data_IF_596377550319
#
_entry.id   IF_596377550319
#
_cell.length_a   1.000
_cell.length_b   1.000
_cell.length_c   1.000
_cell.angle_alpha   90.00
_cell.angle_beta   90.00
_cell.angle_gamma   90.00
#
_symmetry.space_group_name_H-M   'P 1'
#
loop_
_entity.id
_entity.type
_entity.pdbx_description
1 polymer ?
#
# COMPACT_ATOMS: atom_id res chain seq x y z
N UNK A 1 6.57 91.20 18.44
CA UNK A 1 6.21 89.96 18.83
C UNK A 1 5.55 88.66 17.76
N UNK A 2 5.39 89.42 16.70
CA UNK A 2 4.81 88.49 15.39
C UNK A 2 5.90 87.99 14.44
N UNK A 3 6.95 88.17 14.47
CA UNK A 3 8.38 87.68 13.41
C UNK A 3 9.00 86.22 13.98
N UNK A 4 8.80 85.83 15.64
CA UNK A 4 9.44 84.88 16.31
C UNK A 4 8.33 83.60 16.18
N UNK A 5 7.00 83.95 16.22
CA UNK A 5 6.25 83.15 16.26
C UNK A 5 5.33 82.55 14.51
N UNK A 6 6.05 83.28 13.46
CA UNK A 6 6.18 82.31 12.20
C UNK A 6 7.20 82.00 12.33
N UNK A 7 8.54 82.40 12.41
CA UNK A 7 9.46 81.38 12.86
C UNK A 7 9.09 79.44 13.27
N UNK A 8 8.76 80.05 14.21
CA UNK A 8 8.49 78.81 15.14
C UNK A 8 7.24 77.25 14.28
N UNK A 9 6.10 78.54 14.18
CA UNK A 9 5.45 77.20 12.92
C UNK A 9 5.63 76.85 11.78
N UNK A 10 6.85 77.77 11.22
CA UNK A 10 7.21 77.29 10.12
C UNK A 10 8.34 76.09 10.35
N UNK A 11 8.63 76.02 11.61
CA UNK A 11 10.35 74.77 11.99
C UNK A 11 9.29 73.89 12.17
N UNK A 12 8.04 73.60 12.75
CA UNK A 12 6.88 72.76 13.42
C UNK A 12 6.81 71.78 12.44
N UNK A 13 6.44 73.06 10.94
CA UNK A 13 5.68 72.03 9.92
C UNK A 13 6.71 71.65 9.14
N UNK A 14 7.80 71.81 9.03
CA UNK A 14 9.14 70.99 8.14
C UNK A 14 9.33 69.53 9.00
N UNK A 15 9.04 69.82 10.13
CA UNK A 15 9.95 68.64 11.08
C UNK A 15 8.72 67.73 11.40
N UNK A 16 7.28 67.98 11.08
CA UNK A 16 6.59 67.30 10.70
C UNK A 16 6.10 66.69 9.35
N UNK A 17 6.58 67.68 8.66
CA UNK A 17 6.28 67.19 6.88
C UNK A 17 7.85 66.26 6.70
N UNK A 18 9.02 65.98 7.58
CA UNK A 18 9.80 65.41 7.06
C UNK A 18 9.67 64.12 7.76
N UNK A 19 8.84 63.78 8.47
CA UNK A 19 8.75 62.96 9.88
C UNK A 19 8.20 61.72 8.82
N UNK A 20 6.92 62.84 8.13
CA UNK A 20 5.85 62.00 7.14
C UNK A 20 6.47 61.44 6.20
N UNK A 21 7.23 61.93 5.29
CA UNK A 21 8.21 61.97 4.22
C UNK A 21 8.52 60.26 4.54
N UNK A 22 9.57 60.63 5.48
CA UNK A 22 10.62 59.22 6.62
C UNK A 22 9.59 57.41 6.49
N UNK A 23 8.18 58.22 7.49
CA UNK A 23 7.57 56.77 7.36
C UNK A 23 6.67 56.78 6.21
N UNK A 24 6.56 57.70 4.66
CA UNK A 24 6.18 57.08 3.41
C UNK A 24 7.67 56.13 2.93
N UNK A 25 8.56 56.74 2.95
CA UNK A 25 9.72 55.67 2.54
C UNK A 25 10.03 54.65 3.41
N UNK A 26 9.79 54.76 4.04
CA UNK A 26 10.59 53.19 5.18
C UNK A 26 9.24 52.42 4.85
N UNK A 27 8.03 52.93 4.95
CA UNK A 27 7.16 51.84 4.82
C UNK A 27 7.00 51.48 2.96
N UNK A 28 7.46 52.25 2.21
CA UNK A 28 7.74 51.60 0.63
C UNK A 28 9.15 50.75 0.26
N UNK A 29 9.54 51.14 1.27
CA UNK A 29 11.09 50.52 1.26
C UNK A 29 10.72 48.72 1.85
N UNK A 30 9.66 48.62 2.64
CA UNK A 30 9.34 47.08 3.31
C UNK A 30 8.14 46.52 1.93
N UNK A 31 7.79 47.19 1.56
CA UNK A 31 6.99 46.27 0.22
C UNK A 31 7.57 45.72 -1.16
N UNK A 32 8.87 45.55 -0.94
CA UNK A 32 9.90 45.11 -2.30
C UNK A 32 10.10 43.67 -1.46
N UNK A 33 10.43 43.11 -0.45
CA UNK A 33 10.81 41.82 0.16
C UNK A 33 9.66 41.12 0.36
N UNK A 34 8.88 40.89 -0.76
CA UNK A 34 8.05 39.19 -0.71
C UNK A 34 9.76 38.53 -1.40
N UNK A 35 10.42 37.91 -0.62
CA UNK A 35 11.17 37.04 -0.96
C UNK A 35 10.43 35.95 -2.40
N UNK A 36 11.52 35.18 -2.97
CA UNK A 36 10.83 34.54 -4.08
C UNK A 36 9.84 33.25 -3.73
N UNK A 37 8.83 33.37 -4.58
CA UNK A 37 8.03 32.03 -4.48
C UNK A 37 8.41 31.28 -4.59
N UNK A 38 8.79 30.40 -3.51
CA UNK A 38 9.42 28.86 -3.60
C UNK A 38 8.21 28.24 -3.89
N UNK A 39 8.40 27.80 -5.86
CA UNK A 39 7.16 27.03 -5.92
C UNK A 39 6.97 25.65 -5.12
N UNK A 40 6.54 25.16 -4.46
CA UNK A 40 6.62 23.47 -4.22
C UNK A 40 6.13 22.73 -4.72
N UNK A 41 7.02 22.12 -5.52
CA UNK A 41 6.27 21.35 -6.57
C UNK A 41 6.01 20.01 -5.75
N UNK A 42 4.82 19.45 -6.13
CA UNK A 42 4.61 17.74 -5.23
C UNK A 42 5.90 17.12 -5.98
N UNK A 43 6.22 15.58 -5.01
CA UNK A 43 7.18 15.04 -5.67
C UNK A 43 7.09 13.65 -6.66
N UNK A 44 7.33 14.02 -7.71
CA UNK A 44 7.13 13.40 -8.65
C UNK A 44 6.59 11.41 -8.29
N UNK A 45 5.41 11.75 -8.67
CA UNK A 45 4.91 9.82 -8.36
C UNK A 45 5.53 8.59 -9.03
N UNK A 46 6.18 7.55 -8.55
CA UNK A 46 7.10 6.90 -8.52
C UNK A 46 5.58 5.90 -9.05
N UNK A 47 6.62 4.56 -10.02
CA UNK A 47 5.87 3.22 -10.88
C UNK A 47 5.93 2.54 -9.66
N UNK A 48 4.82 1.35 -9.80
CA UNK A 48 5.14 1.13 -8.44
C UNK A 48 6.62 -0.21 -8.98
N UNK A 49 7.33 -0.74 -8.10
CA UNK A 49 8.62 -1.72 -8.22
C UNK A 49 8.21 -3.31 -7.97
N UNK A 50 8.82 -4.42 -8.81
CA UNK A 50 8.83 -5.43 -8.35
C UNK A 50 10.51 -6.08 -7.72
N UNK A 51 10.25 -6.43 -6.80
CA UNK A 51 11.68 -6.54 -5.93
C UNK A 51 12.13 -8.13 -6.12
N UNK A 52 11.10 -8.81 -6.09
CA UNK A 52 11.26 -9.86 -6.26
C UNK A 52 10.55 -11.22 -7.24
N UNK A 53 10.80 -11.80 -7.68
CA UNK A 53 9.78 -13.20 -8.39
C UNK A 53 9.98 -14.64 -8.64
N UNK A 54 9.29 -14.97 -8.04
CA UNK A 54 9.41 -16.98 -7.87
C UNK A 54 8.35 -17.63 -8.38
N UNK A 55 8.72 -18.29 -9.22
CA UNK A 55 7.84 -19.34 -9.53
C UNK A 55 7.89 -20.94 -8.84
N UNK A 56 7.26 -21.39 -8.59
CA UNK A 56 7.15 -22.54 -7.67
C UNK A 56 6.10 -23.65 -7.94
N UNK A 57 7.19 -24.71 -8.36
CA UNK A 57 6.09 -25.62 -9.06
C UNK A 57 5.64 -26.93 -7.85
N UNK A 58 4.33 -26.92 -8.37
CA UNK A 58 2.78 -27.29 -7.09
C UNK A 58 2.35 -28.23 -8.15
N UNK A 59 2.21 -29.96 -7.45
CA UNK A 59 2.08 -30.94 -7.97
C UNK A 59 2.13 -31.52 -9.61
N UNK A 60 1.48 -31.45 -10.42
CA UNK A 60 2.09 -32.34 -11.62
C UNK A 60 2.76 -31.24 -12.35
N UNK A 61 3.09 -32.04 -13.82
CA UNK A 61 4.17 -30.73 -14.80
C UNK A 61 3.41 -29.76 -15.38
N UNK A 62 4.31 -28.40 -14.70
CA UNK A 62 3.66 -27.75 -15.48
C UNK A 62 2.36 -26.64 -15.03
N UNK A 63 2.25 -27.60 -13.69
CA UNK A 63 1.45 -26.57 -12.79
C UNK A 63 2.21 -25.39 -11.66
N UNK A 64 1.95 -24.29 -11.04
CA UNK A 64 2.72 -23.40 -10.64
C UNK A 64 2.09 -22.68 -9.90
N UNK A 65 2.62 -22.22 -8.95
CA UNK A 65 2.26 -20.62 -8.41
C UNK A 65 3.46 -19.75 -8.35
N UNK A 66 2.60 -18.57 -8.76
CA UNK A 66 3.58 -17.42 -9.18
C UNK A 66 3.69 -16.50 -7.74
N UNK A 67 4.83 -15.72 -7.46
CA UNK A 67 4.91 -15.05 -6.40
C UNK A 67 5.55 -14.05 -6.87
N UNK A 68 4.92 -12.44 -6.52
CA UNK A 68 5.64 -11.73 -6.61
C UNK A 68 5.93 -10.68 -5.22
N UNK A 69 6.79 -10.09 -5.06
CA UNK A 69 7.02 -9.25 -4.21
C UNK A 69 7.21 -7.73 -4.37
N UNK A 70 6.01 -6.96 -4.77
CA UNK A 70 5.68 -5.78 -5.05
C UNK A 70 6.17 -4.37 -3.70
N UNK A 71 6.74 -3.36 -4.55
CA UNK A 71 6.66 -2.29 -3.38
C UNK A 71 5.78 -1.23 -4.19
N UNK A 72 5.16 -0.33 -3.37
CA UNK A 72 4.72 1.28 -3.45
C UNK A 72 6.02 2.01 -3.45
N UNK A 73 6.60 2.46 -3.59
CA UNK A 73 7.72 3.77 -3.60
C UNK A 73 7.18 4.62 -3.25
N UNK A 74 5.92 4.94 -3.18
CA UNK A 74 4.87 6.26 -2.58
C UNK A 74 4.69 6.38 -1.15
N UNK A 75 5.11 6.86 -0.29
CA UNK A 75 4.87 7.32 0.98
C UNK A 75 3.38 7.83 1.20
N UNK A 76 2.93 8.34 0.76
CA UNK A 76 1.72 9.20 0.63
C UNK A 76 0.34 9.16 0.15
N UNK A 77 0.86 8.07 -1.12
CA UNK A 77 0.17 7.62 -2.11
C UNK A 77 -0.64 6.19 -2.21
N UNK A 78 -1.36 5.80 -2.66
CA UNK A 78 -1.90 4.18 -2.81
C UNK A 78 -2.71 4.31 -4.11
N UNK A 79 -3.00 2.76 -4.11
CA UNK A 79 -3.95 2.87 -5.01
C UNK A 79 -4.45 1.26 -5.24
N UNK A 80 -6.13 2.08 -4.99
CA UNK A 80 -7.48 0.98 -4.60
C UNK A 80 -7.74 -0.03 -5.49
N UNK A 81 -7.22 0.15 -6.77
CA UNK A 81 -7.17 -0.97 -8.23
C UNK A 81 -6.04 -0.51 -9.06
N UNK A 82 -5.27 -1.25 -8.86
CA UNK A 82 -3.87 -1.88 -9.76
C UNK A 82 -4.19 -2.71 -10.99
N UNK A 83 -4.05 -2.76 -12.03
CA UNK A 83 -4.58 -3.72 -13.17
C UNK A 83 -3.09 -4.48 -13.30
N UNK A 84 -2.54 -5.47 -13.27
CA UNK A 84 -1.51 -6.36 -13.97
C UNK A 84 -1.76 -6.96 -14.83
N UNK A 85 -0.60 -7.10 -15.87
CA UNK A 85 -0.55 -8.47 -16.87
C UNK A 85 1.26 -9.15 -16.49
N UNK A 86 0.72 -10.18 -16.98
CA UNK A 86 2.26 -11.48 -16.17
C UNK A 86 2.67 -11.73 -17.63
N UNK A 87 3.84 -11.54 -18.64
CA UNK A 87 4.17 -12.69 -19.03
C UNK A 87 4.77 -13.68 -18.69
N UNK A 88 3.86 -15.05 -19.11
CA UNK A 88 5.28 -15.97 -18.72
C UNK A 88 5.86 -16.44 -19.71
N UNK A 89 7.47 -16.94 -19.54
CA UNK A 89 8.01 -17.36 -20.82
C UNK A 89 8.77 -18.81 -20.41
N UNK A 90 9.33 -19.33 -21.82
CA UNK A 90 10.10 -20.58 -21.43
C UNK A 90 11.56 -19.94 -21.14
N UNK A 91 12.59 -21.12 -21.27
CA UNK A 91 13.77 -21.01 -21.04
C UNK A 91 14.59 -20.34 -22.11
N UNK A 92 14.09 -19.84 -23.00
CA UNK A 92 14.13 -19.86 -24.56
C UNK A 92 14.00 -18.17 -24.49
N UNK A 93 13.09 -17.54 -23.94
CA UNK A 93 12.11 -16.49 -23.71
C UNK A 93 11.08 -16.28 -24.68
N UNK A 94 10.60 -17.47 -25.49
CA UNK A 94 9.40 -17.43 -25.99
C UNK A 94 8.07 -16.88 -25.02
N UNK A 95 7.20 -16.04 -25.21
CA UNK A 95 6.13 -15.97 -24.70
C UNK A 95 5.59 -17.23 -24.75
N UNK A 96 5.20 -17.98 -23.93
CA UNK A 96 3.98 -19.06 -23.16
C UNK A 96 2.82 -18.91 -23.66
N UNK A 97 2.53 -17.81 -22.25
CA UNK A 97 1.19 -17.52 -21.90
C UNK A 97 1.17 -16.07 -21.03
N UNK A 98 0.09 -15.14 -21.06
CA UNK A 98 -0.12 -14.28 -21.07
C UNK A 98 -1.70 -13.88 -19.53
N UNK A 99 -1.26 -14.15 -18.53
CA UNK A 99 -1.80 -13.79 -17.36
C UNK A 99 -2.56 -12.00 -17.25
N UNK A 100 -3.57 -11.89 -16.70
CA UNK A 100 -3.87 -10.39 -16.18
C UNK A 100 -5.05 -10.38 -14.96
N UNK A 101 -5.19 -9.23 -14.43
CA UNK A 101 -5.77 -9.57 -12.85
C UNK A 101 -5.53 -8.13 -12.02
N UNK A 102 -5.87 -7.54 -11.19
CA UNK A 102 -6.38 -6.49 -10.64
C UNK A 102 -5.62 -7.21 -8.93
N UNK A 103 -5.05 -6.12 -8.24
CA UNK A 103 -4.56 -5.83 -6.83
C UNK A 103 -5.14 -4.48 -6.49
N UNK A 104 -4.45 -4.33 -5.62
CA UNK A 104 -4.44 -2.99 -4.53
C UNK A 104 -3.10 -2.73 -4.05
N UNK A 105 -2.71 -1.51 -3.54
CA UNK A 105 -1.51 -1.18 -2.94
C UNK A 105 -1.68 0.22 -1.85
N UNK A 106 -1.29 -0.34 -0.60
CA UNK A 106 -1.27 1.47 0.18
C UNK A 106 -0.15 1.68 0.12
N UNK A 107 -0.39 2.91 0.33
CA UNK A 107 1.15 4.28 0.29
C UNK A 107 2.84 2.82 1.29
N UNK A 108 3.61 3.23 0.66
CA UNK A 108 5.08 2.59 0.83
C UNK A 108 4.73 1.19 1.19
N UNK A 109 3.59 0.23 1.03
CA UNK A 109 3.50 -0.63 1.14
C UNK A 109 4.54 -1.95 0.41
N UNK A 110 5.18 -3.16 1.27
CA UNK A 110 5.29 -4.08 0.34
C UNK A 110 4.26 -4.98 0.52
N UNK A 111 4.19 -5.92 -0.57
CA UNK A 111 2.70 -7.03 -0.67
C UNK A 111 3.44 -8.10 -1.71
N UNK A 112 3.40 -9.35 -0.84
CA UNK A 112 2.96 -10.40 -1.57
C UNK A 112 1.71 -10.49 -2.43
N UNK A 113 2.12 -10.69 -3.83
CA UNK A 113 0.84 -10.76 -5.04
C UNK A 113 1.03 -12.33 -5.62
N UNK A 114 0.30 -13.42 -5.18
CA UNK A 114 0.19 -14.63 -5.31
C UNK A 114 -1.00 -14.62 -6.61
N UNK A 115 -0.48 -15.33 -7.87
CA UNK A 115 -1.30 -16.18 -8.65
C UNK A 115 -1.14 -17.33 -8.92
N UNK A 116 -2.00 -18.20 -8.63
CA UNK A 116 -2.48 -19.76 -8.17
C UNK A 116 -3.65 -20.42 -8.47
N UNK A 117 -3.99 -21.19 -8.70
CA UNK A 117 -3.16 -22.28 -9.76
C UNK A 117 -2.76 -21.23 -11.14
N UNK A 118 -1.49 -21.86 -11.64
CA UNK A 118 -1.13 -21.40 -13.12
C UNK A 118 -0.58 -22.40 -13.69
N UNK A 119 -1.50 -23.10 -14.85
CA UNK A 119 -1.14 -24.28 -15.63
C UNK A 119 -0.96 -24.04 -17.35
N UNK A 120 0.38 -24.41 -17.32
CA UNK A 120 1.01 -24.12 -18.79
C UNK A 120 0.86 -25.48 -19.89
N UNK A 121 1.00 -24.99 -20.75
CA UNK A 121 1.16 -26.68 -21.74
C UNK A 121 2.17 -26.85 -21.63
N UNK A 122 3.41 -25.78 -21.92
CA UNK A 122 4.96 -25.81 -21.99
C UNK A 122 5.18 -25.18 -20.52
N UNK A 123 6.53 -25.62 -19.76
CA UNK A 123 7.12 -25.21 -18.55
C UNK A 123 7.69 -24.22 -19.00
N UNK A 124 7.71 -23.21 -17.72
CA UNK A 124 7.57 -21.62 -17.74
C UNK A 124 9.31 -21.63 -16.87
N UNK A 125 10.14 -20.97 -17.50
CA UNK A 125 11.32 -20.33 -16.84
C UNK A 125 11.56 -18.76 -16.12
N UNK A 126 10.58 -18.12 -16.41
CA UNK A 126 10.55 -16.55 -16.21
C UNK A 126 8.74 -16.19 -16.15
N UNK A 127 8.41 -15.20 -14.94
CA UNK A 127 7.46 -14.43 -15.65
C UNK A 127 7.59 -13.00 -15.06
N UNK A 128 7.24 -12.23 -15.47
CA UNK A 128 7.39 -11.07 -15.66
C UNK A 128 6.45 -9.82 -15.76
N UNK A 129 6.12 -9.25 -14.57
CA UNK A 129 4.70 -8.52 -14.06
C UNK A 129 4.75 -7.23 -14.63
N UNK A 130 3.75 -6.69 -15.31
CA UNK A 130 3.40 -5.08 -15.33
C UNK A 130 2.59 -4.45 -15.10
N UNK A 131 2.72 -3.44 -14.13
CA UNK A 131 1.59 -2.68 -13.46
C UNK A 131 0.81 -1.15 -14.31
N UNK A 132 -0.56 -1.18 -14.16
CA UNK A 132 -1.57 0.05 -15.02
C UNK A 132 -2.17 0.35 -13.69
N UNK A 133 -1.34 1.84 -13.26
CA UNK A 133 -1.69 2.19 -12.40
C UNK A 133 -2.47 3.73 -12.84
N UNK A 134 -4.69 3.45 -12.69
CA UNK A 134 -5.14 4.52 -13.27
C UNK A 134 -5.60 5.85 -12.12
N UNK A 135 -5.20 5.49 -11.12
CA UNK A 135 -5.78 6.47 -10.09
C UNK A 135 -4.62 5.65 -8.69
N UNK A 136 -3.60 7.03 -8.56
CA UNK A 136 -3.72 7.02 -7.44
C UNK A 136 -4.47 7.84 -6.18
N UNK A 137 -4.46 7.75 -5.35
CA UNK A 137 -5.07 8.17 -3.84
C UNK A 137 -4.22 8.82 -2.88
N UNK A 138 -4.29 9.74 -2.25
CA UNK A 138 -3.79 10.08 -1.02
C UNK A 138 -4.92 8.91 -0.16
N UNK A 139 -4.04 8.86 1.46
CA UNK A 139 -4.66 7.95 2.23
C UNK A 139 -4.75 8.75 2.86
N UNK A 140 -6.24 9.00 3.68
CA UNK A 140 -6.77 9.80 4.42
C UNK A 140 -6.09 9.86 5.88
N UNK A 141 -5.66 11.10 6.58
CA UNK A 141 -5.05 11.21 7.82
C UNK A 141 -5.81 10.59 8.69
N UNK A 142 -6.72 9.87 8.50
CA UNK A 142 -7.99 9.26 9.61
C UNK A 142 -7.61 8.60 10.61
N UNK A 143 -6.97 7.14 9.44
CA UNK A 143 -6.61 5.62 9.63
C UNK A 143 -5.65 5.78 8.63
N UNK A 144 -4.23 5.72 9.87
CA UNK A 144 -3.14 5.26 9.51
C UNK A 144 -3.02 3.41 9.30
N UNK A 145 -2.48 3.17 8.02
CA UNK A 145 -2.40 1.48 7.89
C UNK A 145 -1.77 0.37 9.05
N UNK A 146 -1.01 1.29 10.06
CA UNK A 146 -0.75 0.69 11.28
C UNK A 146 -1.58 0.52 12.19
N UNK A 147 -2.69 1.74 11.93
CA UNK A 147 -3.98 1.19 12.93
C UNK A 147 -4.84 0.11 13.12
N UNK A 148 -4.76 -0.45 11.61
CA UNK A 148 -4.73 -1.76 11.36
C UNK A 148 -4.22 -2.78 11.85
N UNK A 149 -4.14 -3.22 13.09
CA UNK A 149 -3.52 -4.46 13.50
C UNK A 149 -4.15 -5.55 13.44
N UNK A 150 -3.94 -6.58 11.92
CA UNK A 150 -4.53 -7.96 11.97
C UNK A 150 -3.16 -9.12 11.96
N UNK A 151 -3.49 -9.97 13.07
CA UNK A 151 -2.20 -10.44 13.75
C UNK A 151 -2.65 -12.27 12.95
N UNK A 152 -2.39 -12.41 12.39
CA UNK A 152 -2.18 -14.39 11.89
C UNK A 152 -1.63 -15.08 12.96
N UNK A 153 -2.08 -15.95 13.81
CA UNK A 153 -1.67 -16.52 15.19
C UNK A 153 -1.26 -17.76 14.61
N UNK A 154 -0.22 -18.29 14.80
CA UNK A 154 0.36 -20.12 14.75
C UNK A 154 -0.71 -21.01 14.63
N UNK A 155 -0.91 -21.74 13.72
CA UNK A 155 -1.82 -22.88 13.76
C UNK A 155 -1.44 -24.05 13.39
N UNK A 156 -2.29 -25.19 12.95
CA UNK A 156 -2.00 -26.52 13.12
C UNK A 156 -1.48 -26.99 11.67
N UNK A 157 -0.51 -27.69 11.30
CA UNK A 157 -0.65 -27.68 9.96
C UNK A 157 -0.18 -29.53 9.71
N UNK A 158 -1.56 -30.34 9.25
CA UNK A 158 -1.28 -31.31 8.61
C UNK A 158 -1.27 -32.06 7.37
N UNK A 159 -0.50 -33.09 7.26
CA UNK A 159 -0.79 -33.36 5.81
C UNK A 159 -1.29 -34.76 5.59
N UNK A 160 -2.48 -35.48 6.85
CA UNK A 160 -2.93 -36.47 6.54
C UNK A 160 -4.85 -36.37 6.73
N UNK A 161 -4.55 -35.72 5.50
CA UNK A 161 -5.97 -34.96 4.70
C UNK A 161 -6.96 -35.86 4.09
N UNK A 162 -8.02 -37.11 4.03
CA UNK A 162 -8.39 -38.07 3.44
C UNK A 162 -8.22 -37.45 1.70
N UNK A 163 -8.59 -36.30 1.61
CA UNK A 163 -9.04 -35.62 0.27
C UNK A 163 -8.00 -34.27 0.10
N UNK A 164 -7.08 -34.19 0.35
CA UNK A 164 -5.97 -33.30 0.23
C UNK A 164 -4.39 -33.47 0.28
N UNK A 165 -3.74 -33.00 0.27
CA UNK A 165 -1.97 -32.56 0.44
C UNK A 165 -1.60 -32.22 1.81
N UNK A 166 -2.04 -31.12 1.83
CA UNK A 166 -2.13 -31.11 3.55
C UNK A 166 -3.15 -29.82 3.69
N UNK A 167 -3.58 -29.01 5.30
CA UNK A 167 -4.18 -28.50 5.48
C UNK A 167 -3.42 -27.28 6.20
N UNK A 168 -3.54 -25.88 6.82
CA UNK A 168 -3.16 -25.22 7.41
C UNK A 168 -4.32 -24.94 8.44
N UNK A 169 -4.55 -24.81 9.67
CA UNK A 169 -5.47 -23.74 10.11
C UNK A 169 -5.07 -23.11 11.35
N UNK A 170 -5.54 -21.96 11.07
CA UNK A 170 -5.22 -20.96 11.70
C UNK A 170 -6.17 -19.71 12.23
N UNK A 171 -5.70 -18.95 13.63
CA UNK A 171 -6.75 -17.91 13.97
C UNK A 171 -6.06 -16.52 13.66
N UNK A 172 -7.23 -15.68 12.80
CA UNK A 172 -6.81 -14.27 12.40
C UNK A 172 -7.28 -12.98 13.21
N UNK A 173 -6.23 -12.66 14.26
CA UNK A 173 -6.89 -11.77 15.53
C UNK A 173 -7.26 -10.04 14.48
N UNK A 174 -8.21 -9.93 14.77
CA UNK A 174 -8.25 -7.85 14.53
C UNK A 174 -8.34 -6.89 15.45
N UNK A 175 -7.26 -6.78 16.18
CA UNK A 175 -6.74 -5.92 17.15
C UNK A 175 -7.38 -4.58 16.81
N UNK A 176 -7.82 -4.04 15.35
CA UNK A 176 -8.29 -2.94 15.65
C UNK A 176 -9.61 -2.06 15.60
N UNK A 177 -10.07 -1.22 15.89
CA UNK A 177 -11.79 -1.09 15.85
C UNK A 177 -12.39 -1.01 14.74
N UNK A 178 -11.78 -1.59 13.85
CA UNK A 178 -12.54 -1.29 12.49
C UNK A 178 -13.33 -2.84 12.19
N UNK A 179 -14.38 -2.99 11.50
CA UNK A 179 -15.38 -4.18 11.07
C UNK A 179 -14.48 -4.04 9.39
N UNK A 180 -13.79 -4.84 9.09
CA UNK A 180 -13.27 -4.97 7.65
C UNK A 180 -14.37 -5.98 6.95
N UNK A 181 -14.63 -5.48 5.59
CA UNK A 181 -15.29 -6.66 4.99
C UNK A 181 -14.75 -7.92 4.32
N UNK A 182 -13.53 -7.08 4.06
CA UNK A 182 -12.57 -8.15 3.57
C UNK A 182 -10.95 -8.35 4.16
N UNK A 183 -11.16 -10.05 4.26
CA UNK A 183 -8.96 -9.81 4.69
C UNK A 183 -8.52 -10.83 3.83
N UNK A 184 -7.34 -10.38 2.97
CA UNK A 184 -6.88 -11.23 2.15
C UNK A 184 -5.49 -11.99 3.10
N UNK A 185 -5.53 -13.46 2.96
CA UNK A 185 -4.19 -13.97 3.86
C UNK A 185 -3.38 -14.85 2.59
N UNK A 186 -2.66 -14.76 2.83
CA UNK A 186 -1.25 -15.21 1.62
C UNK A 186 -0.57 -16.06 2.86
N UNK A 187 -0.16 -17.42 2.73
CA UNK A 187 0.63 -18.52 3.65
C UNK A 187 1.79 -18.59 2.29
N UNK A 188 2.90 -18.34 3.22
CA UNK A 188 4.55 -18.83 2.58
C UNK A 188 5.35 -19.82 3.20
N UNK A 189 5.21 -21.35 3.09
CA UNK A 189 5.90 -22.36 3.30
C UNK A 189 7.24 -21.95 2.67
N UNK A 190 8.12 -21.94 4.06
CA UNK A 190 9.62 -22.63 3.81
C UNK A 190 11.06 -23.48 3.74
N UNK A 191 11.26 -23.77 3.75
CA UNK A 191 12.32 -24.91 4.01
C UNK A 191 13.43 -24.83 4.60
N UNK A 192 14.24 -25.45 5.27
CA UNK A 192 15.73 -25.09 6.06
C UNK A 192 16.70 -24.02 5.65
N UNK A 193 16.55 -24.47 4.06
CA UNK A 193 17.33 -23.18 2.96
C UNK A 193 16.76 -21.58 2.68
N UNK A 194 15.37 -21.73 3.81
CA UNK A 194 14.80 -20.55 3.22
C UNK A 194 13.98 -20.16 1.91
N UNK A 195 13.76 -21.22 1.29
CA UNK A 195 13.56 -21.47 -0.13
C UNK A 195 11.76 -21.73 0.21
N UNK A 196 10.94 -21.12 -0.64
CA UNK A 196 9.83 -21.27 -0.53
C UNK A 196 9.34 -22.25 -1.70
N UNK A 197 8.49 -23.38 -0.92
CA UNK A 197 8.22 -24.83 -0.95
C UNK A 197 6.64 -25.00 -1.55
N UNK A 198 5.74 -24.25 -0.82
CA UNK A 198 4.93 -23.86 -1.00
C UNK A 198 4.12 -22.77 -0.74
N UNK A 199 3.10 -22.46 -1.47
CA UNK A 199 2.20 -21.20 -1.28
C UNK A 199 0.93 -21.50 -0.98
N UNK A 200 -0.27 -20.46 -0.76
CA UNK A 200 -1.60 -20.50 -1.34
C UNK A 200 -1.93 -19.19 -0.83
N UNK A 201 -3.72 -19.00 -0.96
CA UNK A 201 -4.01 -17.86 -0.85
C UNK A 201 -5.56 -18.26 0.34
N UNK A 202 -6.03 -17.29 0.86
CA UNK A 202 -7.42 -17.83 1.20
C UNK A 202 -8.04 -16.17 1.29
N UNK A 203 -9.27 -15.92 1.49
CA UNK A 203 -9.69 -14.51 1.76
C UNK A 203 -11.04 -14.32 2.94
N UNK A 204 -10.64 -13.92 3.91
CA UNK A 204 -11.94 -13.35 5.44
C UNK A 204 -12.57 -12.78 4.65
N UNK A 205 -14.06 -12.95 4.92
CA UNK A 205 -15.39 -12.07 4.90
C UNK A 205 -15.73 -11.74 6.18
N UNK A 206 -15.93 -10.15 5.97
CA UNK A 206 -16.77 -9.74 7.69
C UNK A 206 -15.64 -10.04 8.82
N UNK A 207 -14.66 -9.67 9.11
CA UNK A 207 -13.80 -9.46 9.96
C UNK A 207 -13.87 -8.55 11.30
N UNK A 208 -14.97 -8.47 12.33
CA UNK A 208 -15.07 -7.36 13.00
C UNK A 208 -13.92 -7.06 13.49
N UNK A 209 -13.92 -6.05 14.20
CA UNK A 209 -13.57 -5.46 15.29
C UNK A 209 -13.06 -5.89 16.45
N UNK A 210 -11.77 -6.13 17.22
CA UNK A 210 -11.56 -6.73 18.43
C UNK A 210 -11.93 -8.18 18.45
N UNK A 211 -11.85 -9.04 17.24
CA UNK A 211 -12.78 -10.21 17.32
C UNK A 211 -11.48 -11.13 16.67
N UNK A 212 -11.57 -12.69 16.77
CA UNK A 212 -10.74 -13.29 16.17
C UNK A 212 -11.87 -14.31 15.38
N UNK A 213 -10.83 -14.71 13.86
CA UNK A 213 -11.76 -15.34 13.03
C UNK A 213 -11.03 -16.38 12.70
N UNK A 214 -11.25 -17.48 12.61
CA UNK A 214 -10.48 -18.97 12.08
C UNK A 214 -10.62 -18.94 10.21
N UNK A 215 -9.16 -19.23 9.94
CA UNK A 215 -8.80 -19.69 8.51
C UNK A 215 -8.02 -20.88 8.15
N UNK A 216 -8.49 -21.20 6.76
CA UNK A 216 -7.39 -22.35 6.77
C UNK A 216 -7.47 -22.24 5.24
N UNK A 217 -5.74 -22.96 4.80
CA UNK A 217 -5.14 -23.37 3.65
C UNK A 217 -4.89 -24.12 3.60
N UNK A 218 -5.57 -24.72 1.96
CA UNK A 218 -5.90 -26.69 1.63
C UNK A 218 -5.11 -26.06 0.52
N UNK A 219 -4.11 -27.31 0.57
CA UNK A 219 -3.24 -27.64 -0.96
C UNK A 219 -3.83 -28.81 -1.37
N UNK A 220 -4.65 -28.79 -2.21
CA UNK A 220 -5.04 -30.43 -3.01
C UNK A 220 -3.74 -30.90 -3.38
N UNK A 221 -2.70 -30.41 -3.74
CA UNK A 221 -1.71 -30.43 -4.85
C UNK A 221 -0.32 -31.12 -3.94
N UNK A 222 0.54 -31.69 -4.41
CA UNK A 222 1.85 -31.83 -3.43
C UNK A 222 2.92 -31.00 -3.73
N UNK A 223 3.22 -30.81 -2.21
CA UNK A 223 4.69 -30.53 -2.73
C UNK A 223 6.00 -31.07 -1.94
N UNK A 224 7.29 -30.62 -2.15
CA UNK A 224 7.94 -31.40 -1.74
C UNK A 224 9.22 -30.40 -0.68
N UNK A 225 9.53 -31.03 0.29
CA UNK A 225 10.70 -30.28 1.11
C UNK A 225 9.98 -30.45 2.43
N UNK A 226 11.28 -29.97 3.11
CA UNK A 226 11.00 -30.24 4.65
C UNK A 226 10.34 -28.81 5.12
N UNK A 227 9.14 -28.47 6.17
CA UNK A 227 8.33 -27.29 6.26
C UNK A 227 9.36 -27.19 7.76
N UNK A 228 10.10 -25.82 7.60
CA UNK A 228 10.47 -25.24 8.38
C UNK A 228 10.22 -23.83 9.17
N UNK A 229 9.60 -23.15 8.60
CA UNK A 229 8.83 -22.05 8.75
C UNK A 229 7.42 -22.00 7.58
N UNK A 230 6.91 -21.14 8.39
CA UNK A 230 5.69 -20.94 7.82
C UNK A 230 5.00 -19.52 8.04
N UNK A 231 4.84 -18.06 7.07
CA UNK A 231 4.80 -16.92 7.19
C UNK A 231 3.42 -16.97 6.60
N UNK A 232 2.62 -15.71 7.47
CA UNK A 232 1.18 -15.73 6.59
C UNK A 232 1.21 -14.09 6.85
N UNK A 233 0.76 -13.66 5.84
CA UNK A 233 1.05 -12.27 5.64
C UNK A 233 -0.93 -12.08 5.36
N UNK A 234 -1.31 -10.61 5.97
CA UNK A 234 -2.52 -10.73 6.16
C UNK A 234 -3.03 -9.09 5.19
N UNK A 235 -3.38 -8.79 4.14
CA UNK A 235 -4.09 -7.27 3.45
C UNK A 235 -4.95 -7.23 3.82
N UNK A 236 -5.30 -6.12 3.53
CA UNK A 236 -6.89 -5.46 3.38
C UNK A 236 -6.80 -4.33 2.69
N UNK A 237 -7.63 -4.22 2.21
CA UNK A 237 -7.99 -2.52 1.37
C UNK A 237 -8.45 -1.47 2.12
N UNK A 238 -7.85 -0.79 2.22
CA UNK A 238 -7.77 0.57 3.01
C UNK A 238 -8.12 1.64 2.44
N UNK A 239 -8.37 1.81 0.57
CA UNK A 239 -8.29 2.60 -0.09
C UNK A 239 -10.04 2.48 -0.07
N UNK A 240 -10.92 1.57 -0.29
CA UNK A 240 -12.12 1.19 -0.96
C UNK A 240 -13.37 1.43 0.22
N UNK A 241 -14.14 2.26 0.36
CA UNK A 241 -14.76 2.31 1.60
C UNK A 241 -15.54 1.60 2.29
N UNK A 242 -16.48 0.78 0.86
CA UNK A 242 -16.93 -0.04 0.80
C UNK A 242 -16.52 -1.62 1.57
N UNK A 243 -15.06 -1.31 1.83
CA UNK A 243 -14.24 -2.50 3.08
C UNK A 243 -14.36 -2.13 4.64
N UNK A 244 -14.41 -0.91 4.95
CA UNK A 244 -14.96 -0.57 6.22
C UNK A 244 -16.20 -1.05 6.68
N UNK A 245 -16.61 -1.74 7.40
CA UNK A 245 -17.99 -1.94 7.28
C UNK A 245 -18.87 -0.85 8.60
N UNK A 246 -17.99 -0.61 9.85
CA UNK A 246 -18.79 0.07 10.66
C UNK A 246 -17.15 0.90 11.71
N UNK A 247 -17.41 2.28 12.05
CA UNK A 247 -16.94 2.35 13.23
C UNK A 247 -17.94 3.04 14.34
N UNK A 248 -17.84 2.12 15.31
CA UNK A 248 -19.26 2.80 16.38
C UNK A 248 -20.26 2.97 15.95
N UNK A 249 -21.10 1.36 15.21
CA UNK A 249 -22.38 1.83 14.94
C UNK A 249 -23.03 2.27 13.60
N UNK A 250 -22.34 3.50 12.88
CA UNK A 250 -22.90 3.77 11.98
C UNK A 250 -21.74 3.40 10.56
N UNK A 251 -22.66 3.54 9.36
CA UNK A 251 -22.01 3.84 8.27
C UNK A 251 -21.16 5.02 7.99
N UNK A 252 -19.71 5.43 7.43
CA UNK A 252 -19.30 6.44 6.79
C UNK A 252 -18.56 5.97 5.57
N UNK A 253 -18.46 7.27 4.52
CA UNK A 253 -17.90 7.36 3.77
C UNK A 253 -16.43 7.99 3.56
N UNK A 254 -15.41 7.53 3.78
CA UNK A 254 -14.24 7.74 4.20
C UNK A 254 -13.33 8.11 2.69
N UNK A 255 -14.20 8.92 1.62
CA UNK A 255 -13.81 9.63 0.50
C UNK A 255 -14.19 10.88 0.63
N UNK A 256 -14.86 11.88 1.27
CA UNK A 256 -15.42 12.84 1.69
C UNK A 256 -14.30 14.03 2.05
N UNK A 257 -13.08 14.14 1.40
CA UNK A 257 -12.71 15.58 1.72
C UNK A 257 -12.14 15.83 0.68
#
# INVERSE_FOLDING_TARGET
>A
MGAVTRLLKQLIFLIIFGLFIGLVFWGLSRLGDSGPIVLNTPPPILPLETQDSQIISVGADNDYDLLFRIRNPNVRLGASRVAYEVDLLDDRGNLVDKLTGQTYILPGQFRFLLISPVRTEVAISQARINFQVNRWQGFSELIAPEDIALVPTQGNFRRDHPSLFARYEGILRNNSDFDLATVDLIVLVRDSQNKIIATNRTNLQTVQARSNRDFTFDWAEPFSGSIERIEIEAYTNLLENDNFLKRYGSFENFQAF
#
